data_IF_879658020350
#
_entry.id   IF_879658020350
#
_cell.length_a   1.000
_cell.length_b   1.000
_cell.length_c   1.000
_cell.angle_alpha   90.00
_cell.angle_beta   90.00
_cell.angle_gamma   90.00
#
_symmetry.space_group_name_H-M   'P 1'
#
loop_
_entity.id
_entity.type
_entity.pdbx_description
1 polymer ?
#
# COMPACT_ATOMS: atom_id res chain seq x y z
N UNK A 1 1.03 2.44 20.71
CA UNK A 1 -0.31 2.37 20.58
C UNK A 1 -1.21 2.70 19.44
N UNK A 2 -1.87 2.49 18.64
CA UNK A 2 -2.80 2.74 17.70
C UNK A 2 -3.94 3.17 17.91
N UNK A 3 -4.08 4.26 17.16
CA UNK A 3 -5.66 4.69 17.46
C UNK A 3 -6.66 5.06 15.98
N UNK A 4 -7.33 4.49 15.92
CA UNK A 4 -8.27 5.54 14.28
C UNK A 4 -8.38 6.76 14.29
N UNK A 5 -8.37 7.40 13.60
CA UNK A 5 -8.10 8.92 13.41
C UNK A 5 -9.41 9.05 12.31
N UNK A 6 -9.48 7.96 11.03
CA UNK A 6 -10.53 8.16 10.04
C UNK A 6 -10.97 6.77 9.85
N UNK A 7 -11.98 6.56 9.14
CA UNK A 7 -12.93 6.03 8.84
C UNK A 7 -13.59 5.84 7.66
N UNK A 8 -13.78 5.15 6.92
CA UNK A 8 -14.82 5.60 5.64
C UNK A 8 -15.21 4.12 4.79
N UNK A 9 -16.00 3.94 4.26
CA UNK A 9 -16.62 2.82 3.31
C UNK A 9 -16.29 3.23 1.94
N UNK A 10 -15.79 2.28 1.10
CA UNK A 10 -15.73 2.02 -0.57
C UNK A 10 -16.62 0.50 -0.55
N UNK A 11 -17.83 0.69 -1.32
CA UNK A 11 -19.01 -0.09 -1.20
C UNK A 11 -18.67 -1.41 0.05
N UNK A 12 -18.67 -2.56 0.18
CA UNK A 12 -17.99 -3.35 1.37
C UNK A 12 -16.84 -3.34 2.20
N UNK A 13 -15.68 -2.47 1.75
CA UNK A 13 -14.48 -2.26 2.26
C UNK A 13 -14.28 -0.64 3.34
N UNK A 14 -13.91 -1.25 4.38
CA UNK A 14 -14.17 0.00 5.30
C UNK A 14 -12.24 0.66 4.81
N UNK A 15 -12.16 1.48 5.24
CA UNK A 15 -10.98 2.19 5.30
C UNK A 15 -10.22 2.72 6.60
N UNK A 16 -9.59 2.29 7.05
CA UNK A 16 -9.14 2.91 8.31
C UNK A 16 -7.84 3.39 8.41
N UNK A 17 -7.28 5.06 8.78
CA UNK A 17 -6.36 5.14 8.97
C UNK A 17 -6.10 5.13 10.82
N UNK A 18 -5.05 4.44 10.67
CA UNK A 18 -4.40 4.55 12.51
C UNK A 18 -3.46 5.38 12.24
N UNK A 19 -3.36 6.17 13.55
CA UNK A 19 -2.12 7.21 14.19
C UNK A 19 -1.81 6.58 14.84
N UNK A 20 -0.18 6.37 15.23
CA UNK A 20 0.67 6.01 16.21
C UNK A 20 1.62 7.07 16.89
N UNK A 21 0.88 8.09 17.61
CA UNK A 21 1.53 9.22 17.92
C UNK A 21 3.24 9.30 18.51
N UNK A 22 3.24 8.11 19.24
CA UNK A 22 4.83 7.25 19.42
C UNK A 22 5.90 6.79 19.03
N UNK A 23 5.19 6.57 17.50
CA UNK A 23 6.06 6.46 16.79
C UNK A 23 7.06 7.16 16.16
N UNK A 24 8.78 6.93 15.51
CA UNK A 24 9.75 7.55 15.31
C UNK A 24 9.01 7.76 13.78
N UNK A 25 9.09 6.87 12.71
CA UNK A 25 9.62 6.90 11.53
C UNK A 25 7.90 6.55 10.89
N UNK A 26 7.49 5.97 11.26
CA UNK A 26 6.14 5.94 10.29
C UNK A 26 4.57 5.87 11.67
N UNK A 27 3.84 7.22 11.08
CA UNK A 27 3.56 7.50 12.06
C UNK A 27 1.86 7.38 11.78
N UNK A 28 1.25 6.49 10.34
CA UNK A 28 0.29 6.64 10.51
C UNK A 28 0.15 5.23 9.64
N UNK A 29 -0.42 4.33 9.44
CA UNK A 29 -1.08 2.97 8.57
C UNK A 29 -2.10 3.21 8.13
N UNK A 30 -2.87 2.48 6.75
CA UNK A 30 -4.10 2.70 6.40
C UNK A 30 -4.22 0.78 6.14
N UNK A 31 -5.48 0.82 7.16
CA UNK A 31 -6.00 -0.53 7.11
C UNK A 31 -6.81 -0.79 5.80
N UNK A 32 -6.98 -1.77 4.90
CA UNK A 32 -8.94 -2.40 4.02
C UNK A 32 -9.20 -3.10 4.79
N UNK A 33 -10.74 -2.88 5.43
CA UNK A 33 -11.15 -4.04 6.00
C UNK A 33 -12.62 -4.69 5.00
N UNK A 34 -11.74 -5.92 5.15
CA UNK A 34 -13.10 -6.71 4.41
C UNK A 34 -14.13 -6.67 5.40
N UNK A 35 -15.77 -6.92 5.00
CA UNK A 35 -16.35 -7.59 5.92
C UNK A 35 -16.59 -8.87 6.54
N UNK A 36 -15.57 -9.89 5.47
CA UNK A 36 -15.41 -11.38 6.36
C UNK A 36 -13.79 -11.15 6.09
N UNK A 37 -13.33 -11.92 7.35
CA UNK A 37 -11.12 -11.87 7.14
C UNK A 37 -10.86 -11.35 8.05
N UNK A 38 -9.88 -11.07 7.48
CA UNK A 38 -8.69 -10.25 8.45
C UNK A 38 -8.67 -8.88 7.58
N UNK A 39 -8.19 -7.97 8.37
CA UNK A 39 -7.74 -6.66 8.07
C UNK A 39 -6.33 -6.93 7.47
N UNK A 40 -6.08 -6.08 6.40
CA UNK A 40 -5.74 -5.92 5.47
C UNK A 40 -4.41 -4.33 5.80
N UNK A 41 -2.79 -4.76 6.48
CA UNK A 41 -2.05 -3.69 6.65
C UNK A 41 -1.34 -3.49 5.60
N UNK A 42 -2.00 -2.42 5.12
CA UNK A 42 -1.31 -1.92 3.58
C UNK A 42 0.29 -1.17 4.05
N UNK A 43 0.52 -1.44 5.01
CA UNK A 43 2.36 -1.15 5.39
C UNK A 43 2.89 -1.98 4.73
N UNK A 44 2.34 -3.35 5.57
CA UNK A 44 2.98 -5.10 5.17
C UNK A 44 3.10 -5.30 3.92
N UNK A 45 4.57 -5.12 3.18
CA UNK A 45 4.71 -5.33 1.80
C UNK A 45 4.61 -7.33 1.34
N UNK A 46 3.77 -8.01 1.07
CA UNK A 46 3.98 -9.44 0.82
C UNK A 46 4.87 -9.59 -0.29
N UNK A 47 5.69 -11.20 0.32
CA UNK A 47 6.41 -11.28 -0.44
C UNK A 47 6.69 -11.20 -2.30
N UNK A 48 5.47 -11.82 -2.82
CA UNK A 48 4.73 -11.64 -4.22
C UNK A 48 5.11 -10.32 -4.65
N UNK A 49 5.07 -8.96 -4.37
CA UNK A 49 5.61 -7.62 -4.43
C UNK A 49 7.20 -7.92 -4.34
N UNK A 50 7.62 -8.35 -3.42
CA UNK A 50 9.30 -8.30 -3.38
C UNK A 50 9.86 -9.02 -4.22
N UNK A 51 9.37 -10.41 -4.74
CA UNK A 51 9.76 -11.20 -5.65
C UNK A 51 9.40 -10.85 -7.32
N UNK A 52 8.54 -9.58 -7.29
CA UNK A 52 7.82 -9.23 -8.78
C UNK A 52 9.44 -9.10 -9.80
N UNK A 53 8.93 -9.42 -10.98
CA UNK A 53 9.74 -8.60 -11.96
C UNK A 53 10.11 -7.13 -11.63
N UNK A 54 8.96 -6.41 -11.95
CA UNK A 54 8.97 -5.13 -11.80
C UNK A 54 9.79 -4.22 -10.46
N UNK A 55 9.74 -5.38 -9.55
CA UNK A 55 10.21 -4.54 -8.31
C UNK A 55 12.05 -5.24 -8.50
N UNK A 56 12.28 -6.20 -8.89
CA UNK A 56 13.45 -6.69 -9.33
C UNK A 56 14.11 -6.03 -10.36
N UNK A 57 13.79 -5.65 -11.55
CA UNK A 57 13.79 -4.65 -12.23
C UNK A 57 14.37 -3.19 -11.89
N UNK A 58 13.72 -2.69 -10.78
CA UNK A 58 14.07 -1.83 -10.42
C UNK A 58 15.12 -1.60 -9.52
N UNK A 59 15.33 -2.53 -8.17
CA UNK A 59 16.31 -2.89 -7.71
C UNK A 59 18.09 -3.06 -8.51
N UNK A 60 17.47 -4.01 -9.31
CA UNK A 60 19.17 -4.18 -10.47
C UNK A 60 19.60 -2.65 -10.20
N UNK A 61 18.99 -1.76 -10.77
CA UNK A 61 19.12 -0.15 -11.04
C UNK A 61 19.26 0.85 -9.91
N UNK A 62 18.85 0.26 -8.89
CA UNK A 62 18.62 1.13 -8.00
C UNK A 62 18.96 -0.26 -6.72
N UNK A 63 20.01 -0.50 -6.09
CA UNK A 63 20.19 -1.77 -5.06
C UNK A 63 19.83 -1.49 -4.06
N UNK A 64 20.22 -0.24 -3.65
CA UNK A 64 19.78 0.91 -1.80
C UNK A 64 18.84 1.33 -1.75
N UNK A 65 17.73 0.93 -2.95
CA UNK A 65 16.76 1.67 -2.26
C UNK A 65 15.85 0.68 -1.97
N UNK A 66 14.47 0.84 -0.72
CA UNK A 66 13.71 0.01 -0.36
C UNK A 66 12.79 0.61 -0.31
N UNK A 67 11.30 0.02 -0.18
CA UNK A 67 10.24 0.71 0.33
C UNK A 67 10.30 0.94 1.89
N UNK A 68 9.75 2.94 2.07
CA UNK A 68 9.70 3.07 3.64
C UNK A 68 8.46 4.03 3.36
N UNK A 69 8.14 3.90 4.84
CA UNK A 69 6.51 5.08 5.16
C UNK A 69 5.33 4.63 5.11
N UNK A 70 4.54 5.04 5.09
CA UNK A 70 3.06 4.73 5.07
C UNK A 70 2.88 4.80 3.36
N UNK A 71 1.55 3.96 3.07
CA UNK A 71 0.99 3.74 1.79
C UNK A 71 0.04 5.04 1.77
N UNK A 72 -0.10 5.91 0.37
CA UNK A 72 -0.97 6.83 0.42
C UNK A 72 -2.24 6.27 -1.11
N UNK A 73 -3.45 6.22 -0.26
CA UNK A 73 -4.27 5.95 -0.83
C UNK A 73 -4.36 7.40 -2.71
N UNK A 74 -4.14 6.32 -3.55
CA UNK A 74 -3.79 7.35 -4.70
C UNK A 74 -5.42 7.43 -5.43
N UNK A 75 -5.94 6.23 -5.49
CA UNK A 75 -7.54 5.93 -6.29
C UNK A 75 -8.10 5.00 -5.81
N UNK A 76 -9.81 4.69 -5.94
CA UNK A 76 -10.18 3.66 -6.16
C UNK A 76 -11.05 3.68 -7.04
N UNK A 77 -11.24 2.49 -7.70
CA UNK A 77 -12.03 2.40 -9.07
C UNK A 77 -12.88 0.63 -8.55
N UNK A 78 -14.19 0.99 -9.06
CA UNK A 78 -15.02 -0.15 -9.02
C UNK A 78 -15.00 -0.48 -10.29
N UNK A 79 -14.83 -1.49 -10.91
CA UNK A 79 -14.81 -2.33 -12.20
C UNK A 79 -15.99 -3.24 -12.20
N UNK A 80 -16.25 -3.71 -13.27
CA UNK A 80 -17.28 -4.77 -13.33
C UNK A 80 -16.64 -5.99 -12.95
N UNK A 81 -16.06 -6.50 -12.38
CA UNK A 81 -15.62 -7.53 -11.24
C UNK A 81 -15.19 -7.16 -9.92
N UNK A 82 -14.65 -5.84 -10.12
CA UNK A 82 -14.03 -6.03 -8.86
C UNK A 82 -13.86 -4.50 -8.39
N UNK A 83 -13.33 -4.55 -7.37
CA UNK A 83 -13.20 -3.16 -6.50
C UNK A 83 -11.42 -3.12 -6.76
N UNK A 84 -11.15 -1.98 -7.02
CA UNK A 84 -9.18 -1.72 -6.71
C UNK A 84 -8.94 -0.66 -5.76
N UNK A 85 -8.22 -1.17 -5.08
CA UNK A 85 -7.05 0.40 -3.99
C UNK A 85 -6.41 0.69 -4.86
N UNK A 86 -5.77 1.61 -5.42
CA UNK A 86 -3.99 1.45 -5.96
C UNK A 86 -3.40 2.72 -4.66
N UNK A 87 -2.69 2.08 -4.37
CA UNK A 87 -1.55 2.63 -3.08
C UNK A 87 -0.16 2.66 -3.76
N UNK A 88 -0.23 4.21 -3.27
CA UNK A 88 1.70 4.45 -3.79
C UNK A 88 2.39 4.45 -2.24
N UNK A 89 3.85 4.42 -2.17
CA UNK A 89 4.70 3.86 -1.43
C UNK A 89 6.15 4.74 -2.08
N UNK A 90 6.79 5.03 -0.81
CA UNK A 90 7.96 5.73 -1.23
C UNK A 90 9.23 4.83 -1.12
N UNK A 91 9.87 5.28 -1.96
CA UNK A 91 11.15 4.13 -2.19
C UNK A 91 12.14 5.22 -2.29
N UNK A 92 13.16 4.53 -1.33
CA UNK A 92 14.62 5.61 -1.28
C UNK A 92 15.32 4.58 -0.18
N UNK A 93 16.90 5.62 -0.24
CA UNK A 93 17.63 4.86 0.26
C UNK A 93 17.92 4.60 1.84
N UNK A 94 17.11 4.96 2.85
CA UNK A 94 16.53 5.27 3.91
C UNK A 94 15.64 6.29 4.21
N UNK A 95 14.42 6.03 5.28
CA UNK A 95 13.04 6.73 5.58
C UNK A 95 12.89 8.27 5.24
N UNK A 96 14.35 9.02 6.17
CA UNK A 96 14.25 10.29 5.98
C UNK A 96 15.64 10.72 4.60
N UNK A 97 15.86 10.06 3.68
CA UNK A 97 16.07 10.41 2.40
C UNK A 97 15.50 10.59 1.63
N UNK A 98 16.07 11.54 0.31
CA UNK A 98 15.34 11.42 -0.76
C UNK A 98 14.83 10.67 -1.14
N UNK A 99 13.60 10.77 -1.81
CA UNK A 99 12.60 9.86 -2.88
C UNK A 99 13.35 9.40 -4.00
N UNK A 100 13.84 8.25 -4.13
CA UNK A 100 14.22 7.66 -6.00
C UNK A 100 13.26 7.31 -6.46
N UNK A 101 12.49 6.99 -5.79
CA UNK A 101 10.52 7.05 -6.92
C UNK A 101 9.36 6.67 -5.69
N UNK A 102 8.51 6.11 -6.64
CA UNK A 102 7.20 5.55 -6.18
C UNK A 102 6.94 4.43 -6.41
N UNK A 103 6.51 3.54 -5.77
CA UNK A 103 5.74 2.19 -5.96
C UNK A 103 4.28 2.36 -5.90
N UNK A 104 3.82 1.83 -7.31
CA UNK A 104 2.21 1.69 -6.97
C UNK A 104 2.00 0.09 -6.90
N UNK A 105 0.97 -0.12 -6.13
CA UNK A 105 0.45 -1.12 -5.68
C UNK A 105 -0.70 -1.52 -5.75
N UNK A 106 -1.33 -2.08 -6.27
CA UNK A 106 -2.78 -2.33 -6.48
C UNK A 106 -3.78 -3.55 -5.31
N UNK A 107 -4.86 -3.49 -4.48
CA UNK A 107 -5.49 -4.51 -3.70
C UNK A 107 -6.72 -4.26 -4.40
N UNK A 108 -6.92 -5.70 -4.41
CA UNK A 108 -8.43 -5.85 -5.38
C UNK A 108 -9.30 -6.70 -4.70
N UNK A 109 -11.17 -6.53 -4.57
CA UNK A 109 -11.25 -7.24 -4.21
C UNK A 109 -12.89 -7.54 -4.70
N UNK A 110 -13.59 -8.61 -4.13
CA UNK A 110 -14.82 -8.73 -4.90
C UNK A 110 -15.72 -7.67 -4.85
N UNK A 111 -16.84 -7.53 -5.84
CA UNK A 111 -17.95 -6.12 -4.98
C UNK A 111 -18.41 -7.50 -3.60
N UNK A 112 -18.57 -8.45 -3.19
CA UNK A 112 -18.90 -8.82 -2.09
C UNK A 112 -17.97 -8.36 -0.93
N UNK A 113 -16.24 -8.00 -1.18
CA UNK A 113 -16.13 -8.03 -0.43
C UNK A 113 -14.59 -9.17 0.17
N UNK A 114 -14.65 -9.78 -1.23
CA UNK A 114 -13.90 -11.04 -0.96
C UNK A 114 -12.44 -9.94 -1.71
N UNK A 115 -11.24 -10.29 -0.56
CA UNK A 115 -9.56 -10.09 -1.09
C UNK A 115 -9.73 -11.18 -2.45
N UNK A 116 -8.91 -10.70 -3.62
CA UNK A 116 -8.56 -11.49 -4.49
C UNK A 116 -7.01 -11.45 -4.38
N UNK A 117 -6.35 -10.15 -4.30
CA UNK A 117 -5.07 -10.58 -4.68
C UNK A 117 -4.48 -8.80 -4.47
N UNK A 118 -3.11 -8.60 -4.47
CA UNK A 118 -2.39 -7.66 -4.21
C UNK A 118 -1.08 -8.14 -5.38
N UNK A 119 -0.88 -6.78 -6.03
CA UNK A 119 0.37 -6.49 -6.69
C UNK A 119 0.88 -5.27 -7.56
N UNK A 120 1.92 -5.12 -7.87
CA UNK A 120 2.41 -4.35 -8.27
C UNK A 120 2.48 -4.08 -9.04
N UNK A 121 1.92 -3.02 -9.53
CA UNK A 121 1.76 -1.68 -11.03
C UNK A 121 2.78 -1.58 -11.96
N UNK A 122 3.25 -0.51 -11.39
CA UNK A 122 5.16 0.29 -11.75
C UNK A 122 5.38 0.89 -10.56
N UNK A 123 6.75 0.67 -10.91
CA UNK A 123 7.52 1.62 -10.23
C UNK A 123 7.76 3.38 -10.61
N UNK A 124 7.34 4.91 -10.72
CA UNK A 124 8.12 5.89 -11.13
C UNK A 124 9.06 6.60 -10.32
N UNK A 125 10.06 6.96 -11.31
CA UNK A 125 10.97 7.32 -10.63
C UNK A 125 11.15 8.55 -10.76
N UNK A 126 11.67 9.04 -9.66
CA UNK A 126 11.19 10.73 -9.31
C UNK A 126 12.67 11.32 -9.63
N UNK A 127 12.17 12.15 -10.24
CA UNK A 127 12.94 13.36 -11.11
C UNK A 127 13.79 14.39 -9.75
#
# INVERSE_FOLDING_TARGET
>A
MGYVYSFRKEGPIGIAEIEYPFRANTNTTTLLIPPAGKPIYTEDIYDDILTSKVWLDFKKQHPYSDIHGSAVLMKTEKNNDDIEFIFSFRAGKCHGCEETARVYISYKFTHEGFFIKNNILYVKISS
#
